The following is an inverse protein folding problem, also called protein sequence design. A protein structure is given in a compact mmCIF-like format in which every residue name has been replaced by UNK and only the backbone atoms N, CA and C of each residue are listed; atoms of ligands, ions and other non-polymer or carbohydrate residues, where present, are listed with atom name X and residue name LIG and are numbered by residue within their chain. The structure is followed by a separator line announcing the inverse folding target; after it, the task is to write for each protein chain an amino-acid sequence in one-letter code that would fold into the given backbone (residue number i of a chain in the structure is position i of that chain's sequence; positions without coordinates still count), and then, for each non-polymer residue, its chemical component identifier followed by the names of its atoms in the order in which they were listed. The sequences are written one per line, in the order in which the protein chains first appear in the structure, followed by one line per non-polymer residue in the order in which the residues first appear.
data_IF_173291138255
#
_entry.id   IF_173291138255
#
_cell.length_a   1.000
_cell.length_b   1.000
_cell.length_c   1.000
_cell.angle_alpha   90.00
_cell.angle_beta   90.00
_cell.angle_gamma   90.00
#
_symmetry.space_group_name_H-M   'P 1'
#
loop_
_entity.id
_entity.type
_entity.pdbx_description
1 polymer ?
#
# COMPACT_ATOMS: atom_id res chain seq x y z
N UNK A 1 15.62 1.82 2.31
CA UNK A 1 14.45 1.87 1.75
C UNK A 1 14.80 1.74 0.62
N UNK A 2 15.14 0.35 0.05
CA UNK A 2 15.51 0.06 -1.89
C UNK A 2 14.33 -0.78 -2.13
N UNK A 3 13.92 -1.48 -1.83
CA UNK A 3 12.93 -2.36 -2.47
C UNK A 3 11.59 -2.02 -2.17
N UNK A 4 10.09 -1.84 -2.60
CA UNK A 4 9.12 -1.90 -1.85
C UNK A 4 8.54 -3.14 -3.16
N UNK A 5 7.23 -3.56 -2.15
CA UNK A 5 6.27 -4.37 -2.73
C UNK A 5 4.93 -3.76 -2.90
N UNK A 6 3.96 -3.41 -3.93
CA UNK A 6 2.53 -3.13 -3.80
C UNK A 6 2.09 -4.09 -4.14
N UNK A 7 0.69 -4.54 -3.03
CA UNK A 7 0.19 -5.25 -3.44
C UNK A 7 -1.20 -4.85 -3.65
N UNK A 8 -2.33 -5.12 -4.91
CA UNK A 8 -3.40 -4.48 -4.97
C UNK A 8 -4.66 -5.66 -5.22
N UNK A 9 -5.60 -5.02 -5.23
CA UNK A 9 -6.71 -6.12 -5.15
C UNK A 9 -7.33 -5.80 -6.86
N UNK A 10 -7.30 -6.61 -7.12
CA UNK A 10 -7.76 -6.90 -9.24
C UNK A 10 -9.21 -6.45 -8.85
N UNK A 11 -9.98 -5.44 -8.75
CA UNK A 11 -10.99 -5.12 -9.18
C UNK A 11 -11.68 -4.31 -10.06
N UNK A 12 -12.87 -4.91 -10.88
CA UNK A 12 -13.55 -4.73 -12.34
C UNK A 12 -13.63 -2.77 -12.24
N UNK A 13 -14.34 -2.26 -10.80
CA UNK A 13 -14.58 -1.01 -10.53
C UNK A 13 -13.36 0.05 -10.71
N UNK A 14 -13.90 0.86 -11.55
CA UNK A 14 -12.85 1.91 -12.04
C UNK A 14 -12.32 3.03 -11.03
N UNK A 15 -12.66 2.93 -9.74
CA UNK A 15 -12.18 3.87 -9.12
C UNK A 15 -11.18 3.34 -8.22
N UNK A 16 -10.43 1.50 -8.09
CA UNK A 16 -9.59 1.24 -7.96
C UNK A 16 -8.76 1.46 -9.03
N UNK A 17 -9.42 0.94 -10.25
CA UNK A 17 -7.82 1.25 -11.19
C UNK A 17 -7.37 2.84 -11.05
N UNK A 18 -8.11 3.80 -10.68
CA UNK A 18 -7.42 5.09 -10.44
C UNK A 18 -6.97 5.39 -9.45
N UNK A 19 -7.27 4.56 -7.89
CA UNK A 19 -6.18 4.65 -6.88
C UNK A 19 -5.28 3.91 -7.39
N UNK A 20 -4.85 2.84 -8.06
CA UNK A 20 -3.84 2.44 -8.30
C UNK A 20 -2.72 2.79 -9.26
N UNK A 21 -3.22 3.69 -10.29
CA UNK A 21 -2.45 4.71 -10.81
C UNK A 21 -2.15 6.15 -9.89
N UNK A 22 -3.13 6.40 -9.29
CA UNK A 22 -2.07 7.56 -8.39
C UNK A 22 -1.13 7.07 -7.48
N UNK A 23 -1.30 5.95 -6.63
CA UNK A 23 -0.20 5.13 -6.12
C UNK A 23 1.26 4.62 -6.77
N UNK A 24 1.18 4.40 -8.36
CA UNK A 24 2.09 4.17 -9.06
C UNK A 24 2.70 5.55 -9.73
N UNK A 25 1.67 6.54 -9.89
CA UNK A 25 2.66 7.38 -10.39
C UNK A 25 3.59 8.24 -9.12
N UNK A 26 2.85 8.04 -8.13
CA UNK A 26 3.15 8.66 -6.54
C UNK A 26 4.79 7.74 -6.45
N UNK A 27 4.33 6.69 -6.74
CA UNK A 27 6.01 5.72 -6.71
C UNK A 27 7.17 5.90 -7.64
N UNK A 28 6.72 6.47 -8.94
CA UNK A 28 7.66 6.23 -9.71
C UNK A 28 8.45 7.77 -9.93
N UNK A 29 7.11 8.89 -9.18
CA UNK A 29 8.31 10.30 -8.81
C UNK A 29 9.32 10.16 -7.37
N UNK A 30 8.35 9.62 -6.70
CA UNK A 30 9.78 9.06 -5.34
C UNK A 30 10.80 8.50 -6.07
N UNK A 31 10.72 7.39 -6.32
CA UNK A 31 11.74 6.51 -7.03
C UNK A 31 12.63 7.27 -7.52
N UNK A 32 12.35 8.57 -8.32
CA UNK A 32 13.50 9.57 -8.91
C UNK A 32 14.45 10.57 -7.93
N UNK A 33 13.41 10.21 -6.87
CA UNK A 33 14.08 11.28 -5.72
C UNK A 33 15.18 10.44 -4.78
N UNK A 34 14.48 9.71 -4.21
CA UNK A 34 14.94 8.25 -3.10
C UNK A 34 16.19 7.04 -4.26
N UNK A 35 15.71 7.21 -5.76
CA UNK A 35 16.31 5.58 -5.98
C UNK A 35 15.97 4.00 -5.34
N UNK A 36 14.85 4.14 -4.93
CA UNK A 36 14.27 2.82 -4.57
C UNK A 36 13.85 2.16 -5.75
N UNK A 37 13.41 0.36 -5.88
CA UNK A 37 12.30 -0.05 -6.61
C UNK A 37 11.49 -0.52 -5.88
N UNK A 38 10.20 -0.77 -7.08
CA UNK A 38 9.49 -1.04 -6.86
C UNK A 38 8.68 -2.06 -7.84
N UNK A 39 8.02 -2.93 -7.08
CA UNK A 39 6.91 -4.13 -7.93
C UNK A 39 5.55 -3.94 -7.61
N UNK A 40 5.11 -4.47 -8.46
CA UNK A 40 3.51 -4.39 -8.21
C UNK A 40 3.36 -6.15 -8.55
N UNK A 41 2.05 -6.87 -7.41
CA UNK A 41 1.34 -7.60 -7.34
C UNK A 41 0.07 -7.94 -7.27
N UNK A 42 -0.95 -8.19 -8.27
CA UNK A 42 -2.48 -8.62 -7.84
C UNK A 42 -2.40 -9.36 -6.82
N UNK A 43 -2.99 -9.07 -5.53
CA UNK A 43 -3.41 -9.68 -4.35
C UNK A 43 -3.81 -11.34 -4.41
N UNK A 44 -4.47 -11.54 -5.62
CA UNK A 44 -5.07 -13.09 -6.30
C UNK A 44 -3.94 -13.54 -6.59
N UNK A 45 -2.67 -13.20 -6.95
CA UNK A 45 -1.63 -14.02 -7.62
C UNK A 45 0.12 -13.34 -6.60
N UNK A 46 -0.28 -13.36 -5.63
CA UNK A 46 0.60 -13.33 -4.91
C UNK A 46 0.93 -14.43 -3.68
N UNK A 47 2.12 -14.91 -4.08
CA UNK A 47 2.99 -16.06 -3.44
C UNK A 47 4.09 -15.68 -2.30
N UNK A 48 4.43 -16.21 -1.57
CA UNK A 48 5.37 -16.53 -0.03
C UNK A 48 6.80 -15.28 -0.82
N UNK A 49 6.79 -16.04 -1.60
CA UNK A 49 8.38 -15.34 -2.39
C UNK A 49 8.07 -14.31 -2.22
N UNK A 50 7.38 -13.63 -2.93
CA UNK A 50 6.95 -12.59 -2.68
C UNK A 50 7.22 -11.25 -2.27
N UNK A 51 7.49 -11.77 -0.53
CA UNK A 51 7.49 -11.39 0.59
C UNK A 51 9.31 -11.49 0.81
N UNK A 52 9.69 -11.93 -0.26
CA UNK A 52 11.37 -11.96 0.30
C UNK A 52 11.91 -10.94 -0.45
N UNK A 53 12.35 -9.61 0.45
CA UNK A 53 13.61 -8.85 0.23
C UNK A 53 12.49 -7.43 0.22
N UNK A 54 11.96 -7.54 0.17
CA UNK A 54 10.79 -6.02 0.42
C UNK A 54 11.61 -5.35 1.72
N UNK A 55 11.51 -4.16 1.44
CA UNK A 55 11.64 -3.46 2.81
C UNK A 55 10.35 -2.96 3.68
N UNK A 56 9.21 -2.92 2.90
CA UNK A 56 8.02 -2.33 3.22
C UNK A 56 6.86 -2.63 1.61
N UNK A 57 5.66 -3.16 2.45
CA UNK A 57 4.69 -3.60 1.49
C UNK A 57 3.39 -2.83 1.91
N UNK A 58 2.91 -1.96 0.79
CA UNK A 58 1.70 -1.60 0.24
C UNK A 58 1.01 -1.84 -0.10
N UNK A 59 0.00 -1.44 0.87
CA UNK A 59 -1.80 -2.47 0.67
C UNK A 59 -2.33 -1.75 -0.40
N UNK A 60 -2.65 -1.89 -1.42
CA UNK A 60 -3.97 -1.15 -1.96
C UNK A 60 -5.55 -1.77 -1.75
N UNK A 61 -6.28 -1.41 -1.33
CA UNK A 61 -7.41 -2.15 -0.89
C UNK A 61 -7.87 -1.26 0.16
N UNK A 62 -8.91 -2.46 0.95
CA UNK A 62 -9.38 -2.44 2.32
C UNK A 62 -9.06 -2.99 3.41
N UNK A 63 -9.53 -3.23 4.42
CA UNK A 63 -8.68 -3.83 5.70
C UNK A 63 -9.01 -5.57 5.34
N UNK A 64 -10.02 -6.10 4.58
CA UNK A 64 -9.82 -7.29 4.32
C UNK A 64 -8.24 -8.24 3.56
N UNK A 65 -8.15 -7.38 2.43
CA UNK A 65 -7.06 -7.30 1.95
C UNK A 65 -5.64 -7.00 2.52
N UNK A 66 -5.38 -5.53 3.47
CA UNK A 66 -4.61 -5.60 4.57
C UNK A 66 -3.98 -6.58 5.82
N UNK A 67 -5.15 -7.08 6.21
CA UNK A 67 -5.21 -8.22 7.05
C UNK A 67 -4.71 -9.96 6.50
N UNK A 68 -5.07 -9.94 5.32
CA UNK A 68 -4.27 -11.03 4.53
C UNK A 68 -2.72 -11.00 3.78
N UNK A 69 -2.55 -9.68 3.70
CA UNK A 69 -1.76 -9.79 3.37
C UNK A 69 -0.51 -9.79 5.01
N UNK A 70 -0.98 -8.77 5.74
CA UNK A 70 -0.35 -8.55 7.16
C UNK A 70 0.08 -10.29 7.70
N UNK A 71 -0.70 -11.23 7.26
CA UNK A 71 -0.66 -12.79 7.88
C UNK A 71 0.67 -12.92 7.35
N UNK A 72 1.00 -12.84 5.84
CA UNK A 72 1.60 -13.06 4.60
C UNK A 72 3.42 -12.88 5.20
N UNK A 73 3.40 -11.32 5.34
CA UNK A 73 4.50 -10.74 5.54
C UNK A 73 5.13 -10.96 6.71
N UNK A 74 6.26 -11.39 6.55
CA UNK A 74 7.75 -11.39 8.27
C UNK A 74 7.40 -10.28 9.24
N UNK A 75 8.27 -10.39 10.31
CA UNK A 75 8.05 -9.67 11.20
C UNK A 75 9.25 -8.21 11.14
N UNK A 76 9.83 -7.93 10.30
CA UNK A 76 10.75 -7.29 9.79
C UNK A 76 10.08 -6.35 9.02
N UNK A 77 9.18 -6.62 8.02
CA UNK A 77 9.53 -6.29 6.86
C UNK A 77 7.49 -4.72 7.18
N UNK A 78 7.56 -3.59 6.79
CA UNK A 78 6.67 -2.80 7.17
C UNK A 78 5.62 -3.22 5.99
N UNK A 79 4.57 -2.94 6.66
CA UNK A 79 2.82 -3.09 6.36
C UNK A 79 2.20 -1.75 6.54
N UNK A 80 2.06 -1.01 5.30
CA UNK A 80 1.00 0.72 5.09
C UNK A 80 -0.32 -0.14 3.77
N UNK A 81 -1.04 0.54 4.89
CA UNK A 81 -2.54 0.41 4.27
C UNK A 81 -2.90 1.36 3.62
N UNK A 82 -3.27 1.39 2.15
CA UNK A 82 -3.83 2.81 1.10
C UNK A 82 -5.29 2.18 1.01
N UNK A 83 -6.15 2.81 1.40
CA UNK A 83 -7.55 2.56 1.49
C UNK A 83 -7.86 3.50 -0.06
N UNK A 84 -8.09 1.95 -1.18
CA UNK A 84 -8.33 2.40 -2.34
C UNK A 84 -9.95 3.06 -2.85
N UNK A 85 -10.63 2.87 -2.11
CA UNK A 85 -11.88 3.73 -2.12
C UNK A 85 -12.64 4.03 -1.04
N UNK A 86 -11.75 5.56 -0.30
CA UNK A 86 -12.16 6.18 1.24
C UNK A 86 -13.96 6.89 1.04
N UNK A 87 -14.06 6.31 2.23
CA UNK A 87 -15.42 6.61 2.44
C UNK A 87 -15.74 8.42 2.12
N UNK A 88 -17.12 8.15 1.12
CA UNK A 88 -16.81 10.13 0.74
C UNK A 88 -17.91 10.66 1.49
N UNK A 89 -17.91 11.95 1.64
CA UNK A 89 -19.58 12.95 2.37
C UNK A 89 -20.81 11.91 1.52
N UNK A 90 -20.79 11.20 0.78
CA UNK A 90 -22.14 10.90 0.05
C UNK A 90 -22.73 9.47 0.47
N UNK A 91 -21.71 9.15 0.93
CA UNK A 91 -21.62 7.54 1.98
C UNK A 91 -21.14 5.94 0.97
N UNK A 92 -20.29 7.24 -0.27
CA UNK A 92 -19.87 5.60 -1.19
C UNK A 92 -18.25 5.72 -0.84
N UNK A 93 -17.55 4.31 -0.76
CA UNK A 93 -16.66 3.47 -0.19
C UNK A 93 -16.48 3.25 0.85
N UNK A 94 -15.22 3.23 1.41
CA UNK A 94 -15.26 2.33 3.16
C UNK A 94 -14.47 3.54 3.89
N UNK A 95 -14.63 3.06 4.99
CA UNK A 95 -13.52 3.67 6.09
C UNK A 95 -12.84 3.22 6.39
N UNK A 96 -12.03 2.01 6.39
CA UNK A 96 -10.98 1.34 6.42
C UNK A 96 -10.53 1.72 8.22
N UNK A 97 -10.03 -0.17 8.59
CA UNK A 97 -10.33 0.32 10.32
C UNK A 97 -8.58 0.99 10.43
N UNK A 98 -7.47 -0.49 9.77
CA UNK A 98 -6.11 -0.15 9.54
C UNK A 98 -5.63 0.40 8.23
N UNK A 99 -6.66 1.09 7.34
CA UNK A 99 -5.86 2.13 6.57
C UNK A 99 -5.65 3.32 7.20
N UNK A 100 -4.31 3.07 7.24
CA UNK A 100 -3.64 4.02 7.61
C UNK A 100 -3.12 5.44 6.68
N UNK A 101 -4.11 5.41 5.25
CA UNK A 101 -3.55 6.30 4.54
C UNK A 101 -4.62 6.13 3.45
N UNK A 102 -4.88 6.85 2.08
CA UNK A 102 -5.39 7.06 0.92
C UNK A 102 -4.79 7.45 -0.24
N UNK A 103 -5.01 7.39 -1.56
CA UNK A 103 -4.59 7.82 -2.49
C UNK A 103 -3.84 9.85 -2.40
N UNK A 104 -4.77 10.22 -1.69
CA UNK A 104 -4.97 11.62 -1.84
C UNK A 104 -3.95 12.18 -0.27
N UNK A 105 -3.43 10.68 0.55
CA UNK A 105 -2.25 11.54 1.44
C UNK A 105 -0.91 10.56 1.20
N UNK A 106 -1.28 9.30 0.74
CA UNK A 106 -0.04 8.67 0.35
C UNK A 106 1.24 9.44 -0.15
N UNK A 107 1.15 10.13 -1.19
CA UNK A 107 2.56 11.34 -1.66
C UNK A 107 3.51 11.60 -0.13
N UNK A 108 2.55 11.99 0.84
CA UNK A 108 3.13 12.25 1.85
C UNK A 108 3.27 11.50 2.94
N UNK A 109 2.36 10.47 2.99
CA UNK A 109 2.86 9.47 4.14
C UNK A 109 3.96 8.50 3.32
N UNK A 110 4.00 8.24 1.88
CA UNK A 110 5.22 7.58 2.06
C UNK A 110 6.56 8.57 1.93
N UNK A 111 6.75 9.96 1.61
CA UNK A 111 7.80 10.46 2.25
C UNK A 111 8.36 9.97 3.45
N UNK A 112 7.07 9.90 4.27
CA UNK A 112 7.73 9.72 5.66
C UNK A 112 8.08 8.14 5.86
N UNK A 113 7.64 7.65 5.55
CA UNK A 113 7.99 6.15 4.86
C UNK A 113 9.51 5.83 4.70
N UNK A 114 9.76 6.73 3.57
CA UNK A 114 11.24 6.86 2.91
C UNK A 114 12.06 6.99 4.11
N UNK A 115 11.65 8.25 4.59
CA UNK A 115 12.64 8.52 5.83
C UNK A 115 12.55 8.08 7.14
N UNK A 116 12.12 7.23 7.46
CA UNK A 116 11.95 6.09 8.53
C UNK A 116 11.24 7.20 9.14
N UNK A 117 10.40 8.03 9.32
CA UNK A 117 9.72 9.21 10.08
C UNK A 117 8.01 8.23 10.21
N UNK A 118 8.17 7.43 9.70
CA UNK A 118 6.34 6.91 9.92
C UNK A 118 6.08 6.65 10.92
N UNK A 119 4.86 6.41 11.55
CA UNK A 119 4.42 6.28 12.66
C UNK A 119 4.29 4.57 12.55
N UNK A 120 5.18 3.81 13.45
CA UNK A 120 4.99 2.19 13.24
C UNK A 120 3.83 1.92 14.43
N UNK A 121 3.00 1.34 13.66
CA UNK A 121 1.48 0.65 14.80
C UNK A 121 2.21 -0.84 14.70
N UNK A 122 1.47 -1.93 15.95
CA UNK A 122 1.53 -3.25 15.40
C UNK A 122 -0.01 -3.54 16.22
N UNK A 123 -0.57 -4.17 14.70
CA UNK A 123 -1.16 -4.71 14.49
C UNK A 123 -1.86 -5.91 15.47
N UNK A 124 -3.16 -6.04 16.27
CA UNK A 124 -3.25 -7.47 17.17
C UNK A 124 -3.51 -8.70 16.71
#
# INVERSE_FOLDING_TARGET
MNNLLVVFKKNHEQVHDGALSTVISTLDKAKQTYGFEFRTVPREEVERDDFMGPEAVIVLGGDGTLTSIAHSVDDQTLVMGVNSHPMDGGGGGSFGFFMGSDPTRFPLDLDHLLRGSCIINTIP
#
